data_IF_806146968947
#
_entry.id   IF_806146968947
#
_cell.length_a   1.000
_cell.length_b   1.000
_cell.length_c   1.000
_cell.angle_alpha   90.00
_cell.angle_beta   90.00
_cell.angle_gamma   90.00
#
_symmetry.space_group_name_H-M   'P 1'
#
loop_
_entity.id
_entity.type
_entity.pdbx_description
1 polymer ?
#
# COMPACT_ATOMS: atom_id res chain seq x y z
N UNK A 1 0.00 15.31 6.14
CA UNK A 1 -1.00 14.29 5.83
C UNK A 1 -1.12 13.17 7.07
N UNK A 2 -2.17 13.50 7.63
CA UNK A 2 -2.65 12.44 8.37
C UNK A 2 -3.39 10.55 7.48
N UNK A 3 -2.43 9.87 7.72
CA UNK A 3 -2.37 8.18 7.16
C UNK A 3 -2.41 7.71 8.61
N UNK A 4 -4.08 6.56 8.28
CA UNK A 4 -4.60 6.40 9.48
C UNK A 4 -3.39 5.06 9.75
N UNK A 5 -2.83 4.58 10.70
CA UNK A 5 -1.97 3.37 10.78
C UNK A 5 -2.33 2.58 11.51
N UNK A 6 -3.89 1.98 11.52
CA UNK A 6 -4.40 0.84 12.07
C UNK A 6 -5.90 1.09 11.21
N UNK A 7 -5.63 0.61 9.50
CA UNK A 7 -6.88 0.60 8.70
C UNK A 7 -7.43 -0.44 9.46
N UNK A 8 -8.86 -0.39 9.63
CA UNK A 8 -9.59 -1.11 10.46
C UNK A 8 -10.54 -2.26 8.82
N UNK A 9 -10.50 -1.88 7.51
CA UNK A 9 -11.04 -3.01 6.38
C UNK A 9 -10.08 -2.42 5.44
N UNK A 10 -9.98 -3.53 4.68
CA UNK A 10 -9.14 -3.96 3.50
C UNK A 10 -9.56 -2.90 2.43
N UNK A 11 -10.90 -2.19 2.77
CA UNK A 11 -11.29 -0.78 1.90
C UNK A 11 -10.73 0.13 1.91
N UNK A 12 -10.93 0.38 3.50
CA UNK A 12 -10.03 1.74 4.16
C UNK A 12 -8.68 1.63 4.18
N UNK A 13 -7.53 0.68 3.77
CA UNK A 13 -6.37 0.05 3.61
C UNK A 13 -6.30 0.60 2.13
N UNK A 14 -7.18 0.73 0.66
CA UNK A 14 -6.91 0.72 -0.10
C UNK A 14 -7.18 2.26 -0.21
N UNK A 15 -8.39 2.88 0.13
CA UNK A 15 -8.10 4.22 0.25
C UNK A 15 -7.09 4.95 0.97
N UNK A 16 -6.49 4.47 1.79
CA UNK A 16 -5.09 5.16 1.88
C UNK A 16 -3.48 4.73 0.97
N UNK A 17 -3.60 4.37 0.68
CA UNK A 17 -2.96 3.49 -0.37
C UNK A 17 -3.08 4.66 -1.80
N UNK A 18 -4.47 4.54 -2.29
CA UNK A 18 -4.85 5.58 -3.27
C UNK A 18 -4.08 7.22 -2.71
N UNK A 19 -4.47 7.53 -1.79
CA UNK A 19 -4.24 8.89 -1.05
C UNK A 19 -2.49 8.87 -1.29
N UNK A 20 -2.00 7.92 -0.51
CA UNK A 20 -0.80 8.05 -0.45
C UNK A 20 0.08 8.46 -2.23
N UNK A 21 -0.41 6.80 -2.68
CA UNK A 21 0.15 7.46 -4.46
C UNK A 21 -0.03 8.01 -5.08
N UNK A 22 -1.24 8.75 -4.73
CA UNK A 22 -1.95 10.14 -5.38
C UNK A 22 -1.13 11.50 -4.71
N UNK A 23 -0.65 11.12 -3.81
CA UNK A 23 0.05 12.42 -3.49
C UNK A 23 2.13 12.23 -4.09
N UNK A 24 2.03 10.72 -3.85
CA UNK A 24 3.49 10.76 -4.35
C UNK A 24 3.50 11.22 -5.87
N UNK A 25 2.98 10.56 -6.91
CA UNK A 25 2.84 11.15 -8.07
C UNK A 25 2.57 12.44 -7.78
N UNK A 26 1.56 13.31 -7.56
CA UNK A 26 1.89 14.70 -7.25
C UNK A 26 2.79 15.39 -6.72
N UNK A 27 4.09 14.81 -5.94
CA UNK A 27 5.09 15.11 -5.82
C UNK A 27 5.09 15.93 -4.20
N UNK A 28 3.81 15.78 -3.34
CA UNK A 28 3.61 16.34 -2.11
C UNK A 28 4.35 15.01 -1.44
N UNK A 29 4.99 14.28 -1.77
CA UNK A 29 5.11 12.68 -0.52
C UNK A 29 6.28 12.43 -1.44
N UNK A 30 7.47 12.16 -0.71
CA UNK A 30 8.78 11.49 -1.28
C UNK A 30 8.43 9.95 -1.55
N UNK A 31 9.99 9.87 -2.35
CA UNK A 31 9.61 7.93 -2.87
C UNK A 31 9.67 7.16 -1.16
N UNK A 32 10.59 7.53 -0.32
CA UNK A 32 11.14 7.40 1.27
C UNK A 32 10.00 7.29 1.65
N UNK A 33 8.93 8.37 1.93
CA UNK A 33 7.59 8.05 2.78
C UNK A 33 6.87 7.10 2.84
N UNK A 34 5.85 7.34 1.26
CA UNK A 34 5.48 6.18 0.34
C UNK A 34 5.98 4.77 0.91
N UNK A 35 7.43 4.31 0.82
CA UNK A 35 8.13 3.35 0.58
C UNK A 35 8.15 3.02 2.13
N UNK A 36 7.85 3.44 3.32
CA UNK A 36 7.67 3.42 4.65
C UNK A 36 6.34 3.22 4.95
N UNK A 37 5.26 3.86 4.41
CA UNK A 37 4.02 3.78 4.42
C UNK A 37 3.58 2.22 3.95
N UNK A 38 4.21 1.71 2.62
CA UNK A 38 3.86 0.47 2.10
C UNK A 38 3.96 -0.85 3.01
N UNK A 39 5.52 -0.50 3.30
CA UNK A 39 6.14 -1.79 4.11
C UNK A 39 5.54 -1.77 5.39
N UNK A 40 5.25 -0.50 6.40
CA UNK A 40 4.34 -0.61 7.56
C UNK A 40 3.19 -1.48 7.16
N UNK A 41 2.80 -1.11 6.11
CA UNK A 41 1.29 -1.79 6.19
C UNK A 41 1.23 -2.99 6.10
N UNK A 42 2.57 -3.48 5.02
CA UNK A 42 2.77 -5.31 4.67
C UNK A 42 3.23 -5.83 5.85
N UNK A 43 4.32 -4.96 7.24
CA UNK A 43 4.66 -5.68 8.29
C UNK A 43 3.18 -5.85 9.09
N UNK A 44 2.81 -5.08 9.30
CA UNK A 44 1.63 -4.96 10.66
C UNK A 44 0.07 -5.50 9.91
N UNK A 45 0.02 -5.58 8.26
CA UNK A 45 -1.33 -5.73 8.04
C UNK A 45 -1.42 -6.56 6.78
N UNK A 46 -0.38 -7.19 6.69
CA UNK A 46 0.24 -7.96 6.06
C UNK A 46 -0.89 -9.12 5.46
N UNK A 47 -1.81 -9.48 5.94
CA UNK A 47 -3.09 -10.59 6.03
C UNK A 47 -4.12 -9.89 5.56
N UNK A 48 -4.71 -8.14 5.03
CA UNK A 48 -5.44 -7.41 4.58
C UNK A 48 -4.61 -6.89 3.32
N UNK A 49 -3.28 -6.56 3.13
CA UNK A 49 -2.50 -6.04 1.73
C UNK A 49 -2.36 -7.00 1.05
N UNK A 50 -2.15 -8.80 1.37
CA UNK A 50 -1.75 -9.74 0.49
C UNK A 50 -2.75 -10.37 0.25
N UNK A 51 -2.68 -11.48 -0.91
CA UNK A 51 -3.33 -12.47 -0.65
C UNK A 51 -2.13 -13.45 -1.43
N UNK A 52 -2.50 -15.36 -1.30
CA UNK A 52 -1.55 -16.30 -2.14
C UNK A 52 -1.06 -15.70 -2.97
N UNK A 53 -1.66 -15.13 -3.73
CA UNK A 53 -0.28 -14.77 -5.43
C UNK A 53 -0.27 -12.83 -5.29
N UNK A 54 0.03 -12.04 -4.41
CA UNK A 54 0.24 -10.89 -4.27
C UNK A 54 -0.78 -9.83 -3.55
N UNK A 55 -1.03 -9.30 -3.97
CA UNK A 55 -2.15 -7.82 -3.27
C UNK A 55 -3.20 -8.19 -3.35
N UNK A 56 -4.27 -8.02 -2.24
CA UNK A 56 -5.36 -8.47 -1.98
C UNK A 56 -6.37 -8.01 -3.37
N UNK A 57 -7.38 -9.14 -3.71
CA UNK A 57 -7.76 -8.65 -4.93
C UNK A 57 -8.67 -7.25 -4.89
N UNK A 58 -9.30 -7.39 -3.90
CA UNK A 58 -10.22 -6.09 -3.37
C UNK A 58 -9.19 -4.40 -3.03
N UNK A 59 -7.95 -4.86 -2.63
CA UNK A 59 -7.01 -3.82 -2.67
C UNK A 59 -6.54 -3.28 -4.30
N UNK A 60 -5.79 -4.53 -4.97
CA UNK A 60 -5.98 -4.43 -6.32
C UNK A 60 -7.23 -3.83 -7.36
N UNK A 61 -8.13 -3.89 -7.30
CA UNK A 61 -9.54 -3.42 -8.38
C UNK A 61 -9.82 -2.00 -7.85
N UNK A 62 -9.34 -1.93 -6.35
CA UNK A 62 -9.66 -0.32 -6.18
C UNK A 62 -8.52 0.66 -6.67
N UNK A 63 -6.86 0.31 -6.11
CA UNK A 63 -6.07 1.18 -6.20
C UNK A 63 -5.98 1.12 -7.69
N UNK A 64 -6.48 0.30 -9.05
CA UNK A 64 -5.97 -0.02 -10.53
C UNK A 64 -4.86 -0.44 -10.60
N UNK A 65 -4.73 -0.38 -11.81
CA UNK A 65 -2.96 -0.99 -12.14
C UNK A 65 -2.10 -0.14 -12.32
N UNK A 66 -2.43 1.08 -12.04
CA UNK A 66 -1.08 1.48 -11.92
C UNK A 66 -0.42 2.42 -10.87
N UNK A 67 -1.28 2.33 -9.85
CA UNK A 67 -0.96 1.84 -8.31
C UNK A 67 -0.70 0.85 -7.68
N UNK A 68 -0.97 0.01 -8.22
CA UNK A 68 -1.02 -1.47 -8.30
C UNK A 68 0.70 -1.95 -8.72
N UNK A 69 1.21 -1.67 -9.79
CA UNK A 69 2.56 -1.35 -10.15
C UNK A 69 3.63 -0.44 -8.99
N UNK A 70 3.06 0.54 -9.01
CA UNK A 70 3.91 1.83 -7.83
C UNK A 70 4.07 0.73 -6.77
N UNK A 71 3.02 0.09 -5.77
CA UNK A 71 2.62 -0.34 -4.22
C UNK A 71 3.50 -1.98 -4.27
N UNK A 72 3.75 -2.50 -5.58
CA UNK A 72 4.75 -3.48 -6.06
C UNK A 72 6.28 -2.60 -6.10
N UNK A 73 6.27 -2.00 -6.87
CA UNK A 73 8.25 -1.31 -6.54
C UNK A 73 8.41 -0.91 -5.38
N UNK A 74 7.46 -0.53 -4.58
CA UNK A 74 7.51 -0.01 -3.23
C UNK A 74 8.03 -1.43 -2.14
N UNK A 75 7.43 -2.49 -2.63
CA UNK A 75 7.38 -3.83 -1.58
C UNK A 75 8.42 -4.68 -2.66
N UNK A 76 9.40 -4.30 -3.22
CA UNK A 76 10.59 -4.58 -4.12
C UNK A 76 11.34 -5.08 -3.12
N UNK A 77 12.26 -6.25 -2.69
CA UNK A 77 12.60 -6.54 -1.70
C UNK A 77 12.39 -6.65 -0.18
N UNK A 78 11.21 -6.89 -0.04
CA UNK A 78 9.96 -6.95 0.76
C UNK A 78 9.81 -8.55 1.03
N UNK A 79 10.23 -9.56 2.15
CA UNK A 79 9.79 -10.61 2.43
C UNK A 79 8.93 -10.37 3.70
N UNK A 80 7.34 -11.00 3.76
CA UNK A 80 6.76 -11.32 4.74
C UNK A 80 7.59 -12.27 6.10
N UNK A 81 7.86 -11.57 7.33
CA UNK A 81 8.54 -12.50 8.23
C UNK A 81 7.11 -13.60 8.77
N UNK A 82 6.74 -14.76 8.29
CA UNK A 82 5.83 -15.79 8.46
C UNK A 82 6.29 -15.80 9.98
#
# INVERSE_FOLDING_TARGET
MEFVKNPTTVKLMATQIIKACDSYIGLKMSEKQLRELIMYYASQHGKKLFSHNGLNPTIQNRIGKKRSVLVNIMLSGFQIKL
#
